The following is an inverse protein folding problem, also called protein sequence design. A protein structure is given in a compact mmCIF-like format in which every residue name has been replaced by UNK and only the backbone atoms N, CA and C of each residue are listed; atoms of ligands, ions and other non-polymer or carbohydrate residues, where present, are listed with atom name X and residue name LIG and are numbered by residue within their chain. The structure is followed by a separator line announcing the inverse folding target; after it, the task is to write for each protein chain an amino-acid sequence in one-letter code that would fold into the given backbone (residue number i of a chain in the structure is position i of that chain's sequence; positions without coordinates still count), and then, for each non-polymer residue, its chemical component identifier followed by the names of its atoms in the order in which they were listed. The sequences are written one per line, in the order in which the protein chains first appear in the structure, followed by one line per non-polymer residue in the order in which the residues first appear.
data_IF_786306949968
#
_entry.id   IF_786306949968
#
_cell.length_a   1.000
_cell.length_b   1.000
_cell.length_c   1.000
_cell.angle_alpha   90.00
_cell.angle_beta   90.00
_cell.angle_gamma   90.00
#
_symmetry.space_group_name_H-M   'P 1'
#
loop_
_entity.id
_entity.type
_entity.pdbx_description
1 polymer ?
#
# COMPACT_ATOMS: atom_id res chain seq x y z
N UNK A 1 3.35 -7.58 27.24
CA UNK A 1 4.29 -6.51 26.96
C UNK A 1 4.76 -5.57 25.86
N UNK A 2 5.67 -6.41 24.66
CA UNK A 2 6.15 -6.22 23.14
C UNK A 2 4.76 -5.64 22.94
N UNK A 3 3.50 -5.98 22.73
CA UNK A 3 2.65 -5.67 21.81
C UNK A 3 2.15 -4.11 22.65
N UNK A 4 1.98 -3.79 24.17
CA UNK A 4 1.85 -2.38 24.37
C UNK A 4 2.83 -1.54 23.99
N UNK A 5 4.43 -1.54 24.36
CA UNK A 5 4.94 -0.95 23.46
C UNK A 5 4.95 -0.84 22.06
N UNK A 6 4.50 -2.16 21.05
CA UNK A 6 4.43 -1.33 19.71
C UNK A 6 2.72 -0.76 19.79
N UNK A 7 2.12 -1.16 20.43
CA UNK A 7 0.80 -0.32 20.36
C UNK A 7 1.16 1.55 20.39
N UNK A 8 2.29 1.80 21.62
CA UNK A 8 2.45 2.85 22.00
C UNK A 8 3.32 3.46 21.03
N UNK A 9 4.25 2.78 20.31
CA UNK A 9 5.03 2.84 19.25
C UNK A 9 4.25 3.79 17.89
N UNK A 10 3.16 2.81 17.49
CA UNK A 10 2.79 3.06 16.23
C UNK A 10 2.06 4.52 16.38
N UNK A 11 1.48 5.22 17.48
CA UNK A 11 1.08 6.90 17.43
C UNK A 11 2.27 7.71 17.05
N UNK A 12 3.74 7.59 17.34
CA UNK A 12 4.64 8.12 16.90
C UNK A 12 5.20 7.67 15.68
N UNK A 13 4.88 6.94 14.78
CA UNK A 13 4.52 6.29 13.30
C UNK A 13 3.70 6.90 13.00
N UNK A 14 2.76 7.09 13.07
CA UNK A 14 1.73 7.76 12.54
C UNK A 14 2.09 8.85 12.40
N UNK A 15 2.51 9.87 13.90
CA UNK A 15 2.92 11.18 13.53
C UNK A 15 4.08 11.79 12.47
N UNK A 16 4.79 10.48 12.02
CA UNK A 16 6.01 10.52 10.83
C UNK A 16 5.62 9.98 9.75
N UNK A 17 4.55 9.09 9.70
CA UNK A 17 3.63 9.09 8.30
C UNK A 17 3.04 10.40 7.98
N UNK A 18 2.49 10.72 9.16
CA UNK A 18 1.91 12.20 8.45
C UNK A 18 2.79 13.28 7.98
N UNK A 19 3.94 13.39 8.29
CA UNK A 19 5.08 14.59 7.92
C UNK A 19 5.42 14.15 6.86
N UNK A 20 6.03 12.86 6.74
CA UNK A 20 6.15 12.05 5.15
C UNK A 20 5.25 12.14 4.26
N UNK A 21 3.99 11.76 4.49
CA UNK A 21 2.84 12.21 3.50
C UNK A 21 3.03 13.58 3.32
N UNK A 22 3.33 14.75 4.05
CA UNK A 22 2.82 16.07 3.94
C UNK A 22 4.45 16.56 2.80
N UNK A 23 5.28 15.88 2.98
CA UNK A 23 6.93 16.33 2.57
C UNK A 23 6.59 15.70 0.85
N UNK A 24 6.05 14.28 0.80
CA UNK A 24 5.90 13.72 -0.20
C UNK A 24 4.85 14.35 -1.34
N UNK A 25 3.86 14.86 -0.59
CA UNK A 25 2.87 15.88 -1.09
C UNK A 25 2.99 17.37 -1.49
N UNK A 26 4.31 18.22 -1.04
CA UNK A 26 4.98 19.34 -1.63
C UNK A 26 5.73 18.97 -2.85
N UNK A 27 5.99 17.69 -3.04
CA UNK A 27 6.89 16.88 -4.35
C UNK A 27 8.19 17.08 -4.20
N UNK A 28 8.61 17.03 -2.84
CA UNK A 28 9.72 16.40 -2.46
C UNK A 28 9.71 15.77 -1.44
N UNK A 29 9.79 14.22 -1.98
CA UNK A 29 9.95 12.79 -1.46
C UNK A 29 11.53 13.11 -1.51
N UNK A 30 12.51 13.02 -2.09
CA UNK A 30 13.88 12.98 -1.33
C UNK A 30 14.56 13.11 -0.04
N UNK A 31 13.50 14.88 0.93
CA UNK A 31 13.61 14.59 2.24
C UNK A 31 13.65 13.27 3.19
N UNK A 32 12.15 12.93 2.55
CA UNK A 32 11.36 11.92 3.24
C UNK A 32 12.09 10.53 2.87
N UNK A 33 12.84 10.02 1.64
CA UNK A 33 13.86 8.95 1.35
C UNK A 33 14.63 8.97 2.42
N UNK A 34 15.52 10.27 2.54
CA UNK A 34 16.98 10.53 3.19
C UNK A 34 16.75 9.98 5.10
N UNK A 35 15.50 10.93 5.32
CA UNK A 35 15.17 10.71 6.83
C UNK A 35 14.67 9.23 7.09
N UNK A 36 14.20 8.40 6.07
CA UNK A 36 13.54 7.31 6.27
C UNK A 36 14.60 5.96 6.35
N UNK A 37 15.73 6.25 5.47
CA UNK A 37 16.61 5.70 5.08
C UNK A 37 17.86 5.61 6.51
N UNK A 38 17.77 6.76 6.91
CA UNK A 38 18.97 6.98 8.20
C UNK A 38 18.31 6.58 9.11
N UNK A 39 16.67 6.67 9.57
CA UNK A 39 16.00 6.01 10.59
C UNK A 39 16.17 4.67 11.32
N UNK A 40 15.82 3.74 9.52
CA UNK A 40 16.05 2.65 9.44
C UNK A 40 17.55 2.04 9.84
N UNK A 41 18.55 2.80 9.38
CA UNK A 41 19.87 2.57 9.86
C UNK A 41 20.15 3.04 11.42
N UNK A 42 19.51 4.12 12.16
CA UNK A 42 19.52 3.72 13.72
C UNK A 42 18.56 2.67 13.97
N UNK A 43 17.77 2.32 13.60
CA UNK A 43 17.00 0.86 14.31
C UNK A 43 17.85 -0.12 14.02
N UNK A 44 18.51 -0.27 12.86
CA UNK A 44 19.72 -1.44 12.87
C UNK A 44 20.70 -1.63 13.76
N UNK A 45 21.24 -0.34 13.99
CA UNK A 45 22.13 -0.12 15.14
C UNK A 45 21.82 -0.09 16.69
N UNK A 46 20.06 0.07 17.04
CA UNK A 46 19.36 0.07 18.31
C UNK A 46 19.14 -1.56 18.37
N UNK A 47 18.98 -1.83 17.59
CA UNK A 47 18.67 -3.50 17.56
C UNK A 47 20.02 -4.40 17.63
N UNK A 48 21.33 -3.62 17.42
CA UNK A 48 22.59 -4.48 17.81
C UNK A 48 22.78 -4.18 19.18
N UNK A 49 22.84 -3.26 19.45
CA UNK A 49 22.64 -2.93 21.16
C UNK A 49 22.31 -2.85 21.78
N UNK A 50 20.69 -3.92 22.03
CA UNK A 50 19.46 -3.74 22.31
C UNK A 50 18.84 -5.27 22.59
N UNK A 51 19.57 -5.98 21.50
CA UNK A 51 19.17 -7.33 21.65
C UNK A 51 20.35 -8.22 21.85
N UNK A 52 21.41 -8.00 21.43
CA UNK A 52 22.83 -8.20 21.54
C UNK A 52 23.65 -8.19 22.85
N UNK A 53 23.25 -7.11 23.58
CA UNK A 53 23.56 -6.74 24.66
C UNK A 53 25.22 -6.31 24.83
N UNK A 54 25.28 -5.46 23.52
CA UNK A 54 26.52 -5.23 23.16
C UNK A 54 26.86 -3.38 24.16
N UNK A 55 28.19 -3.29 24.50
CA UNK A 55 28.21 -2.03 25.64
C UNK A 55 27.54 -2.08 26.91
N UNK A 56 27.53 -3.26 27.35
CA UNK A 56 27.15 -3.48 29.08
C UNK A 56 25.67 -3.08 29.38
N UNK A 57 24.63 -3.13 28.05
CA UNK A 57 23.09 -3.28 28.22
C UNK A 57 23.14 -4.92 28.82
N UNK A 58 22.03 -4.94 29.42
CA UNK A 58 21.88 -6.61 29.86
C UNK A 58 20.26 -6.58 27.95
N UNK A 59 20.84 -8.42 27.81
CA UNK A 59 20.20 -9.15 26.74
C UNK A 59 19.13 -9.24 26.96
N UNK A 60 18.31 -7.87 26.56
CA UNK A 60 16.58 -8.02 26.54
C UNK A 60 15.49 -8.67 25.16
N UNK A 61 16.58 -9.13 24.70
CA UNK A 61 16.30 -10.07 23.22
C UNK A 61 15.20 -9.39 22.85
N UNK A 62 13.78 -9.91 22.73
CA UNK A 62 12.44 -9.97 21.65
C UNK A 62 11.97 -8.28 22.36
N UNK A 63 11.94 -7.85 23.88
CA UNK A 63 11.63 -6.53 24.02
C UNK A 63 12.44 -5.39 24.23
N UNK A 64 13.89 -5.87 23.44
CA UNK A 64 14.93 -4.71 23.56
C UNK A 64 14.62 -4.50 21.72
N UNK A 65 14.46 -5.05 20.66
CA UNK A 65 13.74 -5.06 19.53
C UNK A 65 12.88 -3.79 19.74
N UNK A 66 11.74 -4.02 20.26
CA UNK A 66 10.55 -3.30 20.63
C UNK A 66 10.38 -2.19 21.24
N UNK A 67 11.86 -1.91 22.10
CA UNK A 67 12.55 -0.80 22.42
C UNK A 67 13.18 0.00 21.31
N UNK A 68 14.21 -0.87 20.90
CA UNK A 68 15.07 -0.06 19.82
C UNK A 68 13.79 0.50 18.32
N UNK A 69 13.07 0.01 18.38
CA UNK A 69 11.92 0.60 17.22
C UNK A 69 11.20 1.02 17.85
N UNK A 70 10.83 1.40 18.72
CA UNK A 70 10.01 2.53 19.73
C UNK A 70 11.04 3.94 19.78
N UNK A 71 12.51 3.73 20.14
CA UNK A 71 13.66 5.01 20.05
C UNK A 71 13.89 5.26 19.07
N UNK A 72 13.78 4.10 17.89
CA UNK A 72 14.45 4.61 16.37
C UNK A 72 13.32 5.64 16.18
N UNK A 73 11.88 5.41 15.95
CA UNK A 73 10.63 6.08 15.30
C UNK A 73 10.60 7.45 16.31
N UNK A 74 10.75 7.08 17.22
CA UNK A 74 10.96 8.74 18.19
C UNK A 74 11.69 9.66 17.56
N UNK A 75 13.15 9.60 17.46
CA UNK A 75 14.48 10.20 17.30
C UNK A 75 14.03 10.51 15.69
N UNK A 76 13.61 9.94 14.60
CA UNK A 76 13.03 9.88 13.33
C UNK A 76 12.03 11.31 13.55
N UNK A 77 11.08 10.99 14.02
CA UNK A 77 10.27 12.04 14.26
C UNK A 77 10.51 13.37 14.79
N UNK A 78 11.41 13.53 15.81
CA UNK A 78 11.69 14.41 16.19
C UNK A 78 13.03 15.20 14.69
N UNK A 79 13.48 14.40 14.61
CA UNK A 79 14.37 14.90 13.47
C UNK A 79 13.83 15.75 12.20
N UNK A 80 12.63 14.87 12.01
CA UNK A 80 11.91 15.25 11.07
C UNK A 80 10.93 16.66 11.33
N UNK A 81 10.51 16.60 12.76
CA UNK A 81 10.23 18.07 13.11
C UNK A 81 10.84 19.01 12.94
N UNK A 82 12.16 18.54 13.58
CA UNK A 82 13.24 19.90 13.70
C UNK A 82 13.84 20.62 12.22
N UNK A 83 13.45 19.28 11.51
CA UNK A 83 13.98 19.87 9.61
C UNK A 83 13.12 20.89 9.55
N UNK A 84 11.62 20.49 9.30
CA UNK A 84 10.39 21.09 8.77
C UNK A 84 10.59 22.39 9.38
N UNK A 85 10.60 22.72 10.98
CA UNK A 85 10.23 24.16 11.44
C UNK A 85 11.95 24.66 11.72
N UNK A 86 12.96 24.19 11.15
CA UNK A 86 14.43 25.11 11.18
C UNK A 86 14.53 25.34 9.65
N UNK A 87 13.89 24.80 9.11
CA UNK A 87 14.90 25.06 7.29
C UNK A 87 13.76 25.93 6.88
N UNK A 88 14.64 27.09 7.02
CA UNK A 88 14.16 28.61 5.70
C UNK A 88 13.22 28.20 4.58
N UNK A 89 13.26 27.06 3.82
CA UNK A 89 12.41 26.89 3.02
C UNK A 89 11.43 26.29 3.10
N UNK A 90 10.91 26.18 4.79
CA UNK A 90 9.29 25.53 4.52
C UNK A 90 8.71 25.93 6.08
N UNK A 91 9.24 27.31 6.27
CA UNK A 91 8.99 28.37 7.35
C UNK A 91 7.37 28.71 7.12
N UNK A 92 7.02 28.82 6.20
CA UNK A 92 5.80 28.90 5.17
C UNK A 92 5.03 27.90 5.76
N UNK A 93 5.49 26.53 5.24
CA UNK A 93 4.60 25.32 5.47
C UNK A 93 4.63 25.73 6.78
N UNK A 94 5.40 25.42 7.86
CA UNK A 94 5.49 24.97 9.17
C UNK A 94 4.43 26.18 10.11
N UNK A 95 4.34 27.20 9.65
CA UNK A 95 3.01 28.25 9.71
C UNK A 95 1.95 27.89 9.57
N UNK A 96 1.74 27.30 8.41
CA UNK A 96 0.39 26.58 7.79
C UNK A 96 0.08 25.67 8.24
N UNK A 97 0.52 25.02 8.29
CA UNK A 97 0.45 23.78 9.54
C UNK A 97 -0.16 23.63 10.89
N UNK A 98 1.27 25.07 11.40
CA UNK A 98 0.32 25.04 12.70
C UNK A 98 -1.15 25.86 12.97
N UNK A 99 -1.46 26.41 11.89
CA UNK A 99 -2.62 27.18 11.72
C UNK A 99 -4.07 26.05 11.14
N UNK A 100 -3.39 25.01 10.79
CA UNK A 100 -4.68 23.99 10.34
C UNK A 100 -4.88 23.52 10.91
N UNK A 101 -3.87 22.86 12.48
CA UNK A 101 -4.19 22.47 13.21
C UNK A 101 -5.15 22.66 14.41
N UNK A 102 -5.05 23.85 14.46
CA UNK A 102 -5.98 24.81 15.35
C UNK A 102 -7.70 24.88 14.78
N UNK A 103 -7.69 24.69 12.93
CA UNK A 103 -8.85 24.87 12.88
C UNK A 103 -9.39 23.49 12.69
N UNK A 104 -10.73 23.66 13.42
CA UNK A 104 -11.67 22.62 12.86
C UNK A 104 -11.91 22.39 11.82
N UNK A 105 -12.21 22.85 10.65
CA UNK A 105 -12.57 23.16 9.68
C UNK A 105 -11.77 22.35 8.75
N UNK A 106 -10.46 22.64 9.31
CA UNK A 106 -9.82 21.40 8.48
C UNK A 106 -9.35 20.04 8.40
N UNK A 107 -9.14 20.11 9.95
CA UNK A 107 -9.30 18.74 10.41
C UNK A 107 -10.67 17.92 10.13
N UNK A 108 -11.55 18.64 9.96
CA UNK A 108 -13.11 17.71 8.65
C UNK A 108 -12.60 17.62 7.97
N UNK A 109 -12.28 18.15 6.93
CA UNK A 109 -12.15 17.92 5.52
C UNK A 109 -11.01 16.66 5.66
N UNK A 110 -9.75 16.98 6.17
CA UNK A 110 -8.85 15.70 6.52
C UNK A 110 -9.71 14.51 6.77
N UNK A 111 -10.24 14.76 7.82
CA UNK A 111 -11.10 13.23 8.50
C UNK A 111 -12.29 12.63 7.60
N UNK A 112 -12.62 13.34 6.58
CA UNK A 112 -13.80 13.40 5.39
C UNK A 112 -13.03 12.58 4.00
N UNK A 113 -12.02 12.47 4.49
CA UNK A 113 -11.21 11.93 3.30
C UNK A 113 -10.32 11.08 3.65
N UNK A 114 -9.76 10.51 4.78
CA UNK A 114 -9.18 9.78 5.52
C UNK A 114 -9.85 8.29 5.81
N UNK A 115 -11.10 8.51 6.14
CA UNK A 115 -12.06 7.62 7.12
C UNK A 115 -12.65 7.26 5.53
N UNK A 116 -12.80 7.51 4.07
CA UNK A 116 -12.90 6.24 3.02
C UNK A 116 -11.86 6.06 2.79
N UNK A 117 -10.53 6.17 2.70
CA UNK A 117 -9.75 5.53 2.27
C UNK A 117 -9.28 4.56 3.40
N UNK A 118 -9.41 4.77 4.81
CA UNK A 118 -9.32 4.02 5.22
C UNK A 118 -10.06 2.38 5.59
N UNK A 119 -11.37 2.57 5.30
CA UNK A 119 -12.25 1.71 5.22
C UNK A 119 -11.80 0.93 3.89
N UNK A 120 -11.40 1.37 2.06
CA UNK A 120 -11.10 0.97 1.75
C UNK A 120 -10.34 0.32 1.78
N UNK A 121 -8.77 0.65 2.58
CA UNK A 121 -7.37 -0.56 2.21
C UNK A 121 -8.00 -1.40 3.96
N UNK A 122 -8.91 -0.99 4.66
CA UNK A 122 -8.99 -2.58 5.52
C UNK A 122 -10.21 -3.67 4.96
N UNK A 123 -11.08 -3.17 3.70
CA UNK A 123 -11.82 -4.05 2.97
C UNK A 123 -10.88 -4.83 2.01
N UNK A 124 -9.56 -4.19 1.74
CA UNK A 124 -9.00 -5.30 1.02
C UNK A 124 -7.97 -6.04 2.02
N UNK A 125 -7.30 -5.55 3.00
CA UNK A 125 -6.55 -6.41 3.79
C UNK A 125 -7.56 -7.69 4.79
N UNK A 126 -9.18 -7.18 4.71
CA UNK A 126 -9.98 -8.28 5.06
C UNK A 126 -10.29 -9.07 4.08
N UNK A 127 -10.08 -9.14 3.16
CA UNK A 127 -10.12 -9.87 1.75
C UNK A 127 -9.18 -10.68 1.36
N UNK A 128 -8.06 -10.33 1.54
CA UNK A 128 -6.86 -11.07 1.71
C UNK A 128 -7.08 -12.19 3.16
N UNK A 129 -7.06 -11.84 3.99
CA UNK A 129 -7.16 -12.37 5.28
C UNK A 129 -8.59 -13.80 5.18
N UNK A 130 -9.47 -12.86 4.63
CA UNK A 130 -10.26 -14.11 4.09
C UNK A 130 -10.27 -15.05 3.30
N UNK A 131 -9.37 -15.18 2.26
CA UNK A 131 -8.81 -15.51 1.73
C UNK A 131 -7.48 -16.82 1.99
N UNK A 132 -7.20 -16.14 3.08
CA UNK A 132 -5.77 -16.95 3.94
C UNK A 132 -6.85 -17.85 4.79
N UNK A 133 -7.77 -17.87 5.10
CA UNK A 133 -8.54 -18.30 6.12
C UNK A 133 -9.21 -19.23 5.32
N UNK A 134 -9.82 -19.11 4.24
CA UNK A 134 -10.20 -20.45 3.15
C UNK A 134 -9.38 -21.33 2.70
N UNK A 135 -8.18 -20.35 2.16
CA UNK A 135 -7.40 -21.82 1.73
C UNK A 135 -6.99 -23.13 2.82
N UNK A 136 -6.28 -22.33 4.49
CA UNK A 136 -6.10 -22.86 5.78
C UNK A 136 -7.46 -24.14 5.44
N UNK A 137 -8.50 -23.74 4.97
CA UNK A 137 -9.25 -24.61 5.38
C UNK A 137 -9.67 -26.27 3.71
N UNK A 138 -8.25 -25.83 2.93
CA UNK A 138 -8.48 -26.74 2.33
C UNK A 138 -6.91 -27.47 2.48
N UNK A 139 -6.17 -27.23 3.01
CA UNK A 139 -5.14 -28.14 4.03
C UNK A 139 -3.84 -27.35 4.02
N UNK A 140 -2.74 -27.79 4.64
CA UNK A 140 -1.84 -27.28 5.24
C UNK A 140 -0.68 -26.91 3.99
N UNK A 141 -0.72 -27.43 3.32
CA UNK A 141 0.03 -27.56 1.89
C UNK A 141 -0.50 -26.64 0.85
N UNK A 142 -1.69 -26.30 0.85
CA UNK A 142 -2.57 -25.26 -0.06
C UNK A 142 -1.92 -23.65 0.86
N UNK A 143 -2.19 -23.73 2.14
CA UNK A 143 -1.77 -22.68 2.84
C UNK A 143 -0.48 -22.62 2.59
N UNK A 144 0.49 -23.29 2.69
CA UNK A 144 1.95 -23.05 2.64
C UNK A 144 2.11 -22.22 1.27
N UNK A 145 1.70 -23.25 0.20
CA UNK A 145 1.80 -22.40 -0.96
C UNK A 145 1.02 -21.31 -1.03
N UNK A 146 -0.02 -20.33 -0.72
CA UNK A 146 -1.02 -19.37 -0.39
C UNK A 146 0.21 -18.03 -0.26
N UNK A 147 0.97 -18.79 1.14
CA UNK A 147 2.04 -18.02 2.15
C UNK A 147 3.61 -17.60 1.14
N UNK A 148 3.50 -18.29 0.62
CA UNK A 148 5.11 -18.09 -0.96
C UNK A 148 4.31 -17.36 -1.82
N UNK A 149 3.24 -17.39 -2.17
CA UNK A 149 2.93 -16.80 -3.30
C UNK A 149 2.51 -15.24 -2.93
N UNK A 150 1.72 -15.18 -1.67
CA UNK A 150 1.07 -13.85 -0.84
C UNK A 150 2.36 -13.23 -0.75
N UNK A 151 4.13 -13.53 -0.19
CA UNK A 151 4.79 -13.04 -0.15
C UNK A 151 5.34 -12.50 -1.20
N UNK A 152 5.65 -12.56 -2.21
CA UNK A 152 5.87 -12.19 -3.43
C UNK A 152 5.17 -11.30 -4.23
N UNK A 153 3.97 -11.39 -3.85
CA UNK A 153 3.42 -10.65 -4.84
C UNK A 153 3.41 -9.44 -3.54
N UNK A 154 3.33 -9.49 -2.64
CA UNK A 154 3.39 -8.36 -1.90
C UNK A 154 4.59 -7.08 -2.12
N UNK A 155 6.19 -8.25 -2.40
CA UNK A 155 7.03 -7.18 -3.08
C UNK A 155 6.52 -6.58 -4.31
N UNK A 156 6.07 -7.09 -5.38
CA UNK A 156 5.19 -6.92 -6.70
C UNK A 156 4.41 -5.37 -6.26
N UNK A 157 3.38 -5.65 -5.37
CA UNK A 157 2.28 -4.93 -4.77
C UNK A 157 3.24 -3.18 -4.00
N UNK A 158 4.42 -3.51 -2.94
CA UNK A 158 4.84 -2.11 -2.60
C UNK A 158 5.65 -1.56 -3.59
N UNK A 159 6.17 -2.19 -4.93
CA UNK A 159 6.83 -1.43 -6.04
C UNK A 159 5.83 -1.01 -6.87
N UNK A 160 4.43 -1.58 -7.09
CA UNK A 160 3.21 -0.66 -7.73
C UNK A 160 2.95 0.38 -7.39
N UNK A 161 2.60 0.31 -5.52
CA UNK A 161 1.99 1.21 -4.75
C UNK A 161 2.80 2.56 -4.70
N UNK A 162 4.20 2.45 -4.77
CA UNK A 162 5.57 3.11 -4.68
C UNK A 162 4.91 3.94 -5.83
N UNK A 163 4.87 3.99 -7.23
CA UNK A 163 4.53 4.26 -8.40
C UNK A 163 3.20 5.28 -8.31
N UNK A 164 2.15 4.12 -8.05
CA UNK A 164 0.99 4.68 -7.73
C UNK A 164 0.34 6.39 -6.77
N UNK A 165 1.27 5.87 -5.69
CA UNK A 165 1.42 7.44 -4.83
C UNK A 165 2.62 8.76 -5.62
N UNK A 166 3.07 7.98 -6.62
CA UNK A 166 4.41 9.37 -7.33
C UNK A 166 2.93 9.95 -8.06
N UNK A 167 2.02 9.04 -8.95
CA UNK A 167 1.08 9.59 -10.08
C UNK A 167 -0.08 10.58 -9.04
N UNK A 168 -0.55 10.15 -7.61
CA UNK A 168 -1.52 10.41 -7.08
C UNK A 168 -0.77 12.07 -6.92
N UNK A 169 0.29 12.18 -6.53
CA UNK A 169 1.00 13.44 -6.38
C UNK A 169 0.95 14.42 -7.04
N UNK A 170 1.65 13.67 -8.42
CA UNK A 170 1.53 14.51 -9.60
C UNK A 170 -0.13 15.09 -10.14
N UNK A 171 -0.81 14.26 -9.82
CA UNK A 171 -2.19 14.64 -10.21
C UNK A 171 -2.82 15.59 -9.50
N UNK A 172 -2.37 15.38 -7.93
CA UNK A 172 -2.90 16.35 -7.35
C UNK A 172 -2.58 17.81 -6.72
N UNK A 173 -0.72 18.19 -7.33
CA UNK A 173 -0.21 19.35 -7.61
C UNK A 173 -1.38 19.63 -8.85
N UNK A 174 -1.74 19.11 -10.34
CA UNK A 174 -1.71 19.37 -11.44
C UNK A 174 -3.38 20.00 -11.03
N UNK A 175 -4.15 19.28 -10.28
CA UNK A 175 -5.10 19.68 -10.31
C UNK A 175 -5.71 20.70 -9.32
N UNK A 176 -4.92 20.89 -8.46
CA UNK A 176 -4.44 22.58 -7.44
C UNK A 176 -4.33 22.97 -8.08
N UNK A 177 -3.49 23.00 -9.49
CA UNK A 177 -3.47 24.49 -10.39
C UNK A 177 -4.11 24.48 -11.46
N UNK A 178 -5.58 23.64 -11.35
CA UNK A 178 -6.30 23.86 -12.51
C UNK A 178 -6.33 23.16 -13.61
N UNK A 179 -5.24 22.75 -14.08
CA UNK A 179 -4.50 21.82 -15.46
C UNK A 179 -5.00 20.65 -15.40
N UNK A 180 -6.25 20.55 -15.83
CA UNK A 180 -6.82 19.02 -16.30
C UNK A 180 -6.28 18.33 -17.24
N UNK A 181 -5.83 19.16 -18.44
CA UNK A 181 -4.86 18.78 -19.07
C UNK A 181 -3.61 17.50 -19.20
N UNK A 182 -2.54 18.21 -17.91
CA UNK A 182 -1.97 17.36 -17.10
C UNK A 182 -2.67 16.66 -16.80
N UNK A 183 -3.07 16.87 -15.43
CA UNK A 183 -4.01 15.60 -15.07
C UNK A 183 -4.29 14.16 -15.78
N UNK A 184 -4.70 14.48 -17.22
CA UNK A 184 -4.93 13.47 -17.78
C UNK A 184 -3.78 12.98 -18.44
N UNK A 185 -3.03 13.67 -18.87
CA UNK A 185 -1.47 13.29 -18.91
C UNK A 185 -0.75 12.29 -18.21
N UNK A 186 -0.75 12.94 -16.65
CA UNK A 186 0.15 11.85 -15.46
C UNK A 186 -0.84 10.88 -15.77
N UNK A 187 -2.19 10.44 -15.72
CA UNK A 187 -2.88 9.69 -15.03
C UNK A 187 -2.73 8.43 -16.19
N UNK A 188 -2.34 8.54 -17.92
CA UNK A 188 -2.34 8.24 -19.08
C UNK A 188 -0.84 7.37 -19.00
N UNK A 189 -0.17 8.44 -18.65
CA UNK A 189 1.71 7.91 -18.30
C UNK A 189 1.60 6.96 -17.77
N UNK A 190 1.13 7.51 -16.44
CA UNK A 190 1.30 6.59 -15.22
C UNK A 190 0.90 5.16 -15.25
N UNK A 191 -0.70 5.09 -15.63
CA UNK A 191 -0.93 3.30 -16.03
C UNK A 191 -0.30 3.03 -16.61
N UNK A 192 0.44 3.38 -17.94
CA UNK A 192 1.15 2.99 -19.00
C UNK A 192 2.71 2.46 -18.36
N UNK A 193 2.92 3.64 -17.45
CA UNK A 193 4.14 3.10 -16.83
C UNK A 193 4.25 1.64 -16.09
N UNK A 194 2.85 1.77 -15.39
CA UNK A 194 2.13 0.60 -14.04
C UNK A 194 1.89 -0.14 -14.96
N UNK A 195 1.83 -0.71 -16.18
CA UNK A 195 1.67 -1.40 -16.43
C UNK A 195 2.95 -1.86 -17.47
N UNK A 196 3.68 -1.88 -18.00
CA UNK A 196 5.06 -1.44 -18.25
C UNK A 196 6.12 -2.78 -17.19
N UNK A 197 6.34 -1.88 -16.08
CA UNK A 197 6.37 -2.53 -15.23
C UNK A 197 5.71 -3.96 -14.44
N UNK A 198 4.69 -3.81 -14.51
CA UNK A 198 4.13 -5.41 -14.41
C UNK A 198 4.39 -5.97 -15.14
N UNK A 199 4.40 -5.89 -16.49
CA UNK A 199 4.39 -6.91 -17.91
C UNK A 199 5.82 -7.34 -17.31
N UNK A 200 6.64 -6.38 -16.96
CA UNK A 200 8.30 -7.02 -16.95
C UNK A 200 8.38 -7.78 -15.84
N UNK A 201 8.22 -7.63 -14.71
CA UNK A 201 7.78 -8.11 -14.21
C UNK A 201 6.97 -9.52 -13.43
N UNK A 202 6.33 -9.43 -14.68
CA UNK A 202 5.86 -10.73 -14.82
C UNK A 202 6.49 -11.72 -15.48
N UNK A 203 7.06 -11.14 -16.68
CA UNK A 203 7.94 -11.85 -17.30
C UNK A 203 9.25 -12.29 -16.45
N UNK A 204 9.79 -11.86 -15.42
CA UNK A 204 10.62 -11.97 -14.72
C UNK A 204 10.60 -13.27 -14.02
N UNK A 205 9.31 -13.26 -13.12
CA UNK A 205 8.30 -14.47 -12.16
C UNK A 205 8.00 -15.42 -13.19
N UNK A 206 7.85 -15.42 -14.82
CA UNK A 206 7.43 -16.20 -15.72
C UNK A 206 9.20 -17.03 -15.70
N UNK A 207 10.15 -16.41 -16.08
CA UNK A 207 11.83 -16.88 -16.26
C UNK A 207 12.09 -17.92 -14.79
N UNK A 208 11.50 -16.76 -13.46
CA UNK A 208 12.50 -17.35 -12.64
C UNK A 208 11.37 -18.13 -11.25
N UNK A 209 10.19 -18.52 -11.73
CA UNK A 209 9.26 -19.46 -11.36
C UNK A 209 9.59 -20.32 -10.43
N UNK A 210 10.89 -21.33 -10.91
CA UNK A 210 11.27 -22.64 -10.09
C UNK A 210 12.21 -21.90 -8.75
N UNK A 211 13.29 -20.98 -9.22
CA UNK A 211 13.92 -20.33 -8.08
C UNK A 211 13.56 -19.50 -7.29
N UNK A 212 11.99 -18.76 -7.43
CA UNK A 212 11.54 -18.21 -6.62
C UNK A 212 10.42 -18.52 -5.75
N UNK A 213 10.08 -20.03 -6.11
CA UNK A 213 9.30 -21.09 -4.99
C UNK A 213 10.40 -22.03 -4.23
N UNK A 214 11.47 -22.17 -4.59
CA UNK A 214 12.50 -23.03 -4.16
C UNK A 214 13.43 -22.14 -3.06
N UNK A 215 13.60 -20.55 -2.97
CA UNK A 215 13.92 -19.92 -2.00
C UNK A 215 12.89 -20.07 -0.80
N UNK A 216 11.42 -20.31 -0.62
CA UNK A 216 10.86 -20.09 0.46
C UNK A 216 10.02 -21.70 0.81
N UNK A 217 10.28 -22.64 -0.06
CA UNK A 217 10.18 -24.37 0.43
C UNK A 217 10.93 -25.24 -0.14
N UNK A 218 11.66 -26.36 0.75
CA UNK A 218 12.23 -27.40 0.49
C UNK A 218 11.01 -28.50 -0.28
N UNK A 219 9.97 -28.38 -0.05
CA UNK A 219 8.86 -29.72 -0.28
C UNK A 219 8.68 -29.48 -1.76
N UNK A 220 9.24 -30.51 -2.82
CA UNK A 220 8.48 -30.12 -4.20
C UNK A 220 7.05 -30.11 -4.07
N UNK A 221 6.56 -30.43 -3.45
CA UNK A 221 4.63 -30.70 -3.71
C UNK A 221 4.28 -29.13 -3.46
N UNK A 222 4.61 -27.91 -2.80
CA UNK A 222 4.01 -26.72 -1.94
C UNK A 222 5.18 -26.21 -3.22
N UNK A 223 6.21 -26.55 -3.74
CA UNK A 223 6.41 -25.59 -4.91
C UNK A 223 5.84 -25.81 -6.03
N UNK A 224 5.17 -26.98 -6.45
CA UNK A 224 4.30 -27.08 -7.94
C UNK A 224 3.21 -26.76 -7.52
N UNK A 225 2.68 -26.33 -6.34
CA UNK A 225 1.09 -25.92 -6.47
C UNK A 225 1.63 -24.27 -6.19
N UNK A 226 2.34 -23.48 -5.86
CA UNK A 226 3.04 -22.44 -5.44
C UNK A 226 3.27 -21.65 -7.34
N UNK A 227 3.75 -22.71 -8.00
CA UNK A 227 4.29 -22.31 -9.91
C UNK A 227 2.82 -22.45 -10.59
N UNK A 228 1.61 -23.57 -9.76
CA UNK A 228 0.80 -22.95 -10.80
C UNK A 228 -0.11 -21.83 -10.19
N UNK A 229 -0.16 -21.76 -9.00
CA UNK A 229 -0.54 -20.33 -8.96
C UNK A 229 0.10 -18.82 -9.64
N UNK A 230 1.08 -19.18 -9.90
CA UNK A 230 1.90 -17.96 -10.66
C UNK A 230 1.15 -17.34 -11.96
N UNK A 231 0.54 -18.14 -12.28
CA UNK A 231 -0.26 -18.34 -13.54
C UNK A 231 -1.21 -17.33 -13.27
N UNK A 232 -2.40 -17.35 -12.33
CA UNK A 232 -3.24 -16.78 -11.61
C UNK A 232 -2.70 -15.23 -11.07
N UNK A 233 -1.57 -15.41 -10.78
CA UNK A 233 -0.94 -13.77 -9.72
C UNK A 233 -0.47 -13.35 -11.22
N UNK A 234 -0.71 -13.25 -12.56
CA UNK A 234 -0.33 -12.64 -13.63
C UNK A 234 -1.49 -11.86 -13.75
N UNK A 235 -2.58 -13.10 -13.90
CA UNK A 235 -3.82 -11.98 -14.21
C UNK A 235 -4.22 -11.39 -12.75
N UNK A 236 -3.93 -11.82 -11.64
CA UNK A 236 -4.35 -10.74 -10.67
C UNK A 236 -3.07 -9.09 -10.55
N UNK A 237 -1.60 -9.01 -10.94
CA UNK A 237 -1.03 -8.29 -11.59
C UNK A 237 -1.70 -7.66 -12.39
N UNK A 238 -2.27 -7.63 -13.31
CA UNK A 238 -3.16 -6.43 -14.38
C UNK A 238 -4.27 -5.58 -13.47
N UNK A 239 -5.26 -6.56 -13.30
CA UNK A 239 -6.33 -5.89 -12.50
C UNK A 239 -5.95 -5.16 -11.08
N UNK A 240 -4.96 -5.12 -10.27
CA UNK A 240 -4.17 -4.80 -9.50
C UNK A 240 -3.60 -3.41 -9.80
N UNK A 241 -2.52 -3.20 -10.62
CA UNK A 241 -2.10 -2.22 -11.26
C UNK A 241 -3.26 -1.12 -11.58
N UNK A 242 -4.25 -1.45 -12.48
CA UNK A 242 -5.43 -0.72 -13.23
C UNK A 242 -5.74 -0.09 -11.66
N UNK A 243 -6.34 -1.04 -10.91
CA UNK A 243 -6.84 -0.30 -9.00
C UNK A 243 -6.04 0.44 -8.76
N UNK A 244 -4.70 -0.05 -8.50
CA UNK A 244 -4.01 0.71 -7.32
C UNK A 244 -3.73 2.19 -8.06
N UNK A 245 -3.55 2.01 -9.40
CA UNK A 245 -3.51 3.38 -10.56
C UNK A 245 -4.77 4.59 -10.23
N UNK A 246 -6.11 4.04 -10.31
CA UNK A 246 -7.11 4.64 -10.41
C UNK A 246 -7.48 5.20 -9.13
N UNK A 247 -7.57 4.27 -8.07
CA UNK A 247 -7.63 4.46 -7.10
C UNK A 247 -6.64 5.57 -6.41
N UNK A 248 -5.45 5.46 -6.87
CA UNK A 248 -4.37 6.73 -6.75
C UNK A 248 -4.96 8.01 -7.18
N UNK A 249 -5.22 7.93 -8.28
CA UNK A 249 -5.40 8.85 -9.00
C UNK A 249 -7.06 9.72 -8.62
N UNK A 250 -7.85 8.99 -8.07
CA UNK A 250 -9.08 9.42 -7.43
C UNK A 250 -8.88 10.44 -6.24
N UNK A 251 -7.68 9.93 -5.19
CA UNK A 251 -6.99 10.29 -4.29
C UNK A 251 -6.68 11.13 -4.09
N UNK A 252 -6.18 11.75 -5.42
CA UNK A 252 -5.06 12.74 -6.14
C UNK A 252 -6.58 14.39 -6.51
N UNK A 253 -7.33 13.80 -6.78
CA UNK A 253 -8.73 14.64 -7.17
C UNK A 253 -9.49 15.17 -5.89
N UNK A 254 -9.25 14.39 -4.88
CA UNK A 254 -10.09 14.14 -3.71
C UNK A 254 -11.54 13.65 -3.66
N UNK A 255 -12.00 12.85 -4.79
CA UNK A 255 -12.99 12.36 -4.79
C UNK A 255 -13.45 10.54 -4.70
N UNK A 256 -12.92 10.77 -2.79
CA UNK A 256 -12.39 9.13 -2.08
C UNK A 256 -14.24 8.33 -1.95
N UNK A 257 -15.02 8.92 -1.69
CA UNK A 257 -16.12 8.66 -1.29
C UNK A 257 -17.05 7.50 -2.31
N UNK A 258 -16.80 7.95 -3.51
CA UNK A 258 -16.98 6.20 -4.59
C UNK A 258 -15.90 5.08 -4.51
N UNK A 259 -14.59 5.84 -3.94
CA UNK A 259 -13.98 4.46 -3.87
C UNK A 259 -13.88 3.69 -2.87
N UNK A 260 -14.58 3.45 -1.99
CA UNK A 260 -15.37 3.05 -0.62
C UNK A 260 -16.11 2.05 -1.01
N UNK A 261 -17.54 2.87 -1.49
CA UNK A 261 -18.22 1.90 -2.21
C UNK A 261 -18.02 1.10 -3.20
N UNK A 262 -17.62 1.26 -4.31
CA UNK A 262 -16.73 0.20 -5.61
C UNK A 262 -15.89 -0.66 -4.62
N UNK A 263 -15.10 -0.17 -3.52
CA UNK A 263 -14.29 -1.68 -2.82
C UNK A 263 -15.15 -2.11 -2.62
N UNK A 264 -16.21 -1.50 -1.31
CA UNK A 264 -17.26 -3.14 -1.10
C UNK A 264 -17.73 -3.93 -1.53
N UNK A 265 -18.25 -3.09 -2.66
CA UNK A 265 -18.97 -4.33 -3.45
C UNK A 265 -18.07 -4.90 -4.73
N UNK A 266 -16.65 -4.83 -5.19
CA UNK A 266 -16.17 -5.71 -6.07
C UNK A 266 -15.49 -6.34 -4.56
N UNK A 267 -15.04 -6.41 -3.41
CA UNK A 267 -14.09 -7.02 -2.97
C UNK A 267 -15.37 -7.93 -2.00
N UNK A 268 -16.24 -7.38 -0.81
CA UNK A 268 -16.92 -7.94 -0.59
C UNK A 268 -18.35 -8.80 -1.18
N UNK A 269 -18.72 -7.68 -1.93
CA UNK A 269 -20.27 -9.27 -3.00
C UNK A 269 -19.61 -10.00 -4.09
N UNK A 270 -18.37 -9.22 -5.01
CA UNK A 270 -17.86 -10.10 -5.50
C UNK A 270 -17.21 -11.00 -5.56
N UNK A 271 -15.59 -10.66 -5.13
CA UNK A 271 -14.47 -11.27 -5.01
C UNK A 271 -14.56 -12.72 -4.01
N UNK A 272 -15.48 -12.06 -2.53
CA UNK A 272 -15.06 -13.46 -1.53
C UNK A 272 -16.19 -14.48 -2.06
N UNK A 273 -17.44 -14.00 -2.77
CA UNK A 273 -18.50 -15.03 -2.78
C UNK A 273 -18.07 -15.42 -4.31
N UNK A 274 -17.43 -15.55 -4.87
CA UNK A 274 -16.70 -15.59 -6.12
C UNK A 274 -15.59 -16.81 -5.83
N UNK A 275 -14.97 -16.47 -5.05
CA UNK A 275 -13.66 -16.90 -4.26
C UNK A 275 -14.04 -18.43 -3.57
N UNK A 276 -15.79 -18.33 -3.10
CA UNK A 276 -15.84 -19.41 -2.09
C UNK A 276 -16.49 -20.20 -3.34
N UNK A 277 -17.34 -20.05 -4.28
CA UNK A 277 -18.05 -20.32 -5.00
C UNK A 277 -16.96 -21.47 -6.34
N UNK A 278 -15.87 -20.54 -6.92
CA UNK A 278 -15.01 -21.54 -7.41
C UNK A 278 -13.90 -22.34 -6.55
N UNK A 279 -13.81 -22.17 -5.62
CA UNK A 279 -12.96 -22.75 -4.36
C UNK A 279 -13.47 -24.19 -3.86
N UNK A 280 -14.75 -23.93 -3.81
CA UNK A 280 -15.43 -25.32 -2.99
C UNK A 280 -16.33 -25.84 -3.42
N UNK A 281 -17.41 -25.34 -4.85
CA UNK A 281 -18.34 -25.41 -5.26
C UNK A 281 -18.16 -26.26 -6.58
N UNK A 282 -17.02 -25.40 -7.20
CA UNK A 282 -16.07 -25.96 -8.72
C UNK A 282 -15.22 -26.97 -8.56
N UNK A 283 -14.66 -27.32 -7.09
CA UNK A 283 -13.83 -28.42 -7.19
C UNK A 283 -12.38 -27.63 -7.36
N UNK A 284 -12.51 -26.40 -7.84
CA UNK A 284 -10.68 -25.79 -8.38
C UNK A 284 -9.80 -25.67 -7.01
N UNK A 285 -10.34 -25.63 -5.64
CA UNK A 285 -9.44 -26.52 -4.59
C UNK A 285 -8.97 -24.39 -4.62
N UNK A 286 -7.70 -24.37 -4.16
CA UNK A 286 -6.55 -23.32 -3.87
C UNK A 286 -6.88 -21.89 -5.25
N UNK A 287 -7.27 -22.39 -6.16
CA UNK A 287 -7.05 -22.33 -7.86
C UNK A 287 -7.98 -21.63 -7.61
N UNK A 288 -9.34 -21.52 -7.47
CA UNK A 288 -10.64 -20.72 -7.63
C UNK A 288 -10.23 -19.72 -6.74
N UNK A 289 -9.96 -20.09 -5.32
CA UNK A 289 -9.77 -18.88 -4.18
C UNK A 289 -8.89 -18.33 -5.03
N UNK A 290 -8.03 -18.36 -5.80
CA UNK A 290 -7.07 -17.44 -6.57
C UNK A 290 -7.25 -16.51 -7.50
N UNK A 291 -8.62 -17.11 -8.55
CA UNK A 291 -9.31 -16.72 -9.28
C UNK A 291 -10.54 -15.38 -8.89
N UNK A 292 -10.79 -15.55 -7.82
CA UNK A 292 -11.57 -14.70 -7.10
C UNK A 292 -11.09 -13.19 -7.12
N UNK A 293 -9.60 -13.09 -6.93
CA UNK A 293 -9.11 -12.04 -6.70
C UNK A 293 -8.84 -10.93 -7.98
N UNK A 294 -8.23 -11.55 -9.11
CA UNK A 294 -8.35 -10.91 -10.35
C UNK A 294 -9.57 -10.18 -10.72
N UNK A 295 -10.69 -10.89 -11.26
CA UNK A 295 -11.73 -10.83 -10.83
C UNK A 295 -12.22 -9.71 -10.18
N UNK A 296 -12.84 -9.62 -8.54
CA UNK A 296 -12.65 -8.35 -7.76
C UNK A 296 -11.84 -7.14 -8.29
N UNK A 297 -10.65 -7.21 -8.27
CA UNK A 297 -9.79 -6.41 -8.15
C UNK A 297 -9.63 -5.83 -10.41
N UNK A 298 -10.16 -6.38 -11.15
CA UNK A 298 -10.04 -5.65 -12.60
C UNK A 298 -12.00 -5.45 -12.40
N UNK A 299 -12.63 -5.56 -11.94
CA UNK A 299 -13.81 -4.99 -12.00
C UNK A 299 -13.97 -3.82 -10.99
N UNK A 300 -12.66 -3.70 -10.24
CA UNK A 300 -13.19 -2.59 -8.87
C UNK A 300 -11.96 -1.11 -10.21
N UNK A 301 -10.74 -1.32 -11.27
CA UNK A 301 -9.90 -1.11 -11.31
C UNK A 301 -11.17 -0.43 -12.60
N UNK A 302 -12.00 -1.46 -13.19
CA UNK A 302 -12.39 -0.93 -14.30
C UNK A 302 -14.09 0.48 -13.43
N UNK A 303 -14.37 -0.03 -12.50
CA UNK A 303 -15.03 1.16 -11.90
C UNK A 303 -14.20 2.51 -11.35
N UNK A 304 -13.46 2.08 -11.04
CA UNK A 304 -12.30 3.67 -10.75
C UNK A 304 -12.06 4.10 -12.14
N UNK A 305 -11.96 3.32 -13.16
CA UNK A 305 -11.57 4.11 -14.87
C UNK A 305 -13.04 4.92 -14.63
N UNK A 306 -14.10 4.36 -15.01
CA UNK A 306 -15.48 4.46 -15.29
C UNK A 306 -15.37 5.83 -14.43
N UNK A 307 -15.42 6.26 -13.14
CA UNK A 307 -15.09 7.06 -12.29
C UNK A 307 -14.91 8.45 -12.30
N UNK A 308 -13.24 8.15 -13.09
CA UNK A 308 -12.19 9.14 -13.26
C UNK A 308 -12.62 9.61 -14.20
N UNK A 309 -13.32 8.94 -15.52
CA UNK A 309 -13.94 9.56 -16.96
C UNK A 309 -15.16 10.41 -16.27
N UNK A 310 -15.68 9.75 -15.76
CA UNK A 310 -17.15 10.75 -15.03
C UNK A 310 -16.74 12.10 -14.51
N UNK A 311 -15.27 12.43 -13.60
CA UNK A 311 -15.65 13.14 -13.14
C UNK A 311 -14.90 14.50 -13.88
N UNK A 312 -13.54 13.72 -14.75
CA UNK A 312 -13.13 14.46 -15.87
C UNK A 312 -13.95 15.54 -16.89
N UNK A 313 -14.93 14.78 -16.93
CA UNK A 313 -16.31 15.35 -18.31
C UNK A 313 -17.14 16.20 -17.13
N UNK A 314 -17.05 16.58 -15.86
CA UNK A 314 -17.53 17.16 -14.90
C UNK A 314 -17.03 18.57 -14.89
N UNK A 315 -15.56 18.44 -14.60
CA UNK A 315 -14.53 19.51 -14.33
C UNK A 315 -14.68 19.87 -15.76
N UNK A 316 -14.44 19.68 -17.03
CA UNK A 316 -14.28 20.21 -18.14
C UNK A 316 -15.62 20.99 -18.61
N UNK A 317 -16.80 20.53 -18.00
CA UNK A 317 -17.83 21.35 -18.10
C UNK A 317 -18.50 22.53 -17.91
N UNK A 318 -17.47 22.96 -15.69
CA UNK A 318 -17.40 23.72 -15.53
C UNK A 318 -16.15 24.78 -15.56
N UNK A 319 -15.45 24.56 -17.07
CA UNK A 319 -14.84 25.23 -17.48
C UNK A 319 -15.02 26.00 -19.01
N UNK A 320 -16.10 25.13 -19.64
CA UNK A 320 -17.13 26.06 -20.54
C UNK A 320 -18.05 27.11 -20.22
#
# INVERSE_FOLDING_TARGET
PYFIIVGISTVFALGFNVLKQFTDGICRPMISMTLLMLGNLFNIFGNWILIYGKLGFPEMGLTGAGISTLVSRVLILIVFVIFIFKSKKMTEYARAIKEAILSRYEMKGVFKMGYPVGIQMALESSTFTFAAIMAGWLGVIQLAAHQVVITISQLFFLMMQGLSFAISILVSNAFGRKDLGSVREYAGKGYLMILSISATLSVLLYCFRYQAAGIFTDSPEVSAMAVSLFFLLFAYQFGDGLQLCFANVLRGIQDVKPIMYAAFVSYYIIAIPSAYFFGFKAGLGIHGIWLGFPIGLTLAGIFFYARYRSDLKKFSKQED
#
